data_IF_706817487165
#
_entry.id   IF_706817487165
#
_cell.length_a   1.000
_cell.length_b   1.000
_cell.length_c   1.000
_cell.angle_alpha   90.00
_cell.angle_beta   90.00
_cell.angle_gamma   90.00
#
_symmetry.space_group_name_H-M   'P 1'
#
loop_
_entity.id
_entity.type
_entity.pdbx_description
1 polymer ?
#
# COMPACT_ATOMS: atom_id res chain seq x y z
N UNK A 1 22.62 -0.53 -6.17
CA UNK A 1 22.59 0.15 -5.54
C UNK A 1 23.60 0.99 -5.98
N UNK A 2 23.69 1.81 -7.36
CA UNK A 2 25.20 2.22 -7.18
C UNK A 2 24.96 3.20 -8.08
N UNK A 3 24.34 3.33 -9.65
CA UNK A 3 24.25 4.07 -10.46
C UNK A 3 23.51 5.73 -10.59
N UNK A 4 22.29 5.48 -10.47
CA UNK A 4 21.08 6.82 -10.86
C UNK A 4 21.08 7.21 -9.83
N UNK A 5 21.03 6.67 -8.36
CA UNK A 5 21.12 6.96 -6.72
C UNK A 5 21.88 8.16 -6.50
N UNK A 6 23.35 7.61 -7.49
CA UNK A 6 24.43 8.50 -6.63
C UNK A 6 24.45 9.61 -7.76
N UNK A 7 24.13 9.75 -8.72
CA UNK A 7 23.47 11.05 -9.90
C UNK A 7 22.81 11.66 -9.24
N UNK A 8 21.42 11.16 -8.51
CA UNK A 8 20.27 11.88 -8.32
C UNK A 8 20.96 12.54 -6.41
N UNK A 9 21.82 11.64 -5.85
CA UNK A 9 22.37 12.60 -4.53
C UNK A 9 23.10 13.59 -4.73
N UNK A 10 23.76 13.06 -5.80
CA UNK A 10 25.05 14.59 -6.83
C UNK A 10 24.29 16.03 -7.38
N UNK A 11 23.01 15.51 -7.52
CA UNK A 11 22.50 16.41 -8.34
C UNK A 11 21.29 16.96 -7.39
N UNK A 12 20.85 16.46 -6.66
CA UNK A 12 19.56 16.80 -5.13
C UNK A 12 20.08 16.17 -4.04
N UNK A 13 21.14 16.62 -3.58
CA UNK A 13 21.23 16.11 -2.10
C UNK A 13 20.09 16.57 -1.24
N UNK A 14 19.78 15.34 -0.29
CA UNK A 14 19.22 15.99 1.41
C UNK A 14 19.21 16.49 1.85
N UNK A 15 18.44 17.27 2.09
CA UNK A 15 17.73 18.35 2.99
C UNK A 15 18.31 17.95 4.38
N UNK A 16 19.52 18.61 5.54
CA UNK A 16 19.09 18.34 6.52
C UNK A 16 18.21 17.51 7.15
N UNK A 17 16.68 18.44 7.05
CA UNK A 17 15.73 17.88 7.75
C UNK A 17 15.66 16.09 7.00
N UNK A 18 15.89 16.12 5.97
CA UNK A 18 15.62 14.11 5.14
C UNK A 18 16.42 13.15 5.87
N UNK A 19 17.76 14.27 6.73
CA UNK A 19 19.03 13.36 6.79
C UNK A 19 18.30 13.09 8.24
N UNK A 20 17.98 13.44 9.08
CA UNK A 20 17.28 13.53 10.76
C UNK A 20 16.39 12.77 10.37
N UNK A 21 15.20 12.80 9.61
CA UNK A 21 14.44 11.70 9.35
C UNK A 21 14.58 10.58 9.02
N UNK A 22 15.32 10.54 8.31
CA UNK A 22 16.27 8.90 7.81
C UNK A 22 16.65 8.56 9.00
N UNK A 23 17.44 9.32 9.79
CA UNK A 23 18.37 8.71 11.14
C UNK A 23 17.46 8.33 12.02
N UNK A 24 16.33 9.12 12.32
CA UNK A 24 15.69 9.10 13.57
C UNK A 24 14.57 7.69 13.17
N UNK A 25 14.40 7.57 12.25
CA UNK A 25 13.60 6.43 11.64
C UNK A 25 14.22 5.01 11.74
N UNK A 26 15.44 4.87 11.32
CA UNK A 26 16.56 3.80 11.38
C UNK A 26 16.43 2.81 12.84
N UNK A 27 16.05 3.96 14.06
CA UNK A 27 16.11 4.06 15.56
C UNK A 27 14.61 3.85 15.62
N UNK A 28 13.65 3.55 15.14
CA UNK A 28 12.37 4.26 15.69
C UNK A 28 11.35 2.83 16.48
N UNK A 29 11.17 3.02 17.36
CA UNK A 29 10.72 2.06 18.04
C UNK A 29 9.52 1.07 17.54
N UNK A 30 9.52 0.05 17.69
CA UNK A 30 8.97 -1.29 17.35
C UNK A 30 7.60 -1.15 17.18
N UNK A 31 6.53 0.02 18.01
CA UNK A 31 5.25 0.30 18.27
C UNK A 31 4.80 1.40 17.24
N UNK A 32 5.74 2.34 16.95
CA UNK A 32 5.62 3.35 15.84
C UNK A 32 5.45 2.37 14.36
N UNK A 33 7.18 1.95 14.04
CA UNK A 33 7.08 0.74 13.18
C UNK A 33 5.65 -0.04 12.84
N UNK A 34 4.88 -0.50 13.75
CA UNK A 34 3.63 -1.34 13.42
C UNK A 34 2.99 0.01 13.19
N UNK A 35 2.50 1.05 13.98
CA UNK A 35 1.17 1.80 13.14
C UNK A 35 1.62 2.61 11.80
N UNK A 36 3.37 2.78 11.63
CA UNK A 36 3.34 3.16 10.41
C UNK A 36 3.29 2.47 8.72
N UNK A 37 3.62 0.85 9.34
CA UNK A 37 3.38 0.21 8.30
C UNK A 37 2.34 -0.81 8.27
N UNK A 38 1.58 -1.41 9.34
CA UNK A 38 0.78 -1.92 9.21
C UNK A 38 -0.48 -2.04 9.88
N UNK A 39 -0.93 -0.63 10.38
CA UNK A 39 -2.40 -0.29 10.48
C UNK A 39 -2.27 0.83 9.50
N UNK A 40 -1.78 2.01 9.75
CA UNK A 40 -2.33 3.33 9.05
C UNK A 40 -2.52 2.99 7.87
N UNK A 41 -1.40 2.24 6.94
CA UNK A 41 -1.66 2.66 5.47
C UNK A 41 -2.81 1.29 4.96
N UNK A 42 -3.08 0.10 5.70
CA UNK A 42 -4.35 -0.78 4.72
C UNK A 42 -5.59 -0.08 5.13
N UNK A 43 -5.80 0.80 6.45
CA UNK A 43 -6.87 1.27 6.43
C UNK A 43 -6.99 2.66 5.42
N UNK A 44 -6.36 3.18 5.08
CA UNK A 44 -6.33 4.21 4.25
C UNK A 44 -6.41 4.09 2.88
N UNK A 45 -5.64 2.81 2.56
CA UNK A 45 -5.76 1.99 1.59
C UNK A 45 -6.63 1.30 1.21
N UNK A 46 -7.76 0.63 1.86
CA UNK A 46 -8.58 -0.01 1.50
C UNK A 46 -10.14 1.67 1.72
N UNK A 47 -10.01 2.28 2.09
CA UNK A 47 -10.80 3.45 2.23
C UNK A 47 -10.63 3.41 0.76
N UNK A 48 -9.70 4.06 0.25
CA UNK A 48 -9.81 4.50 -1.20
C UNK A 48 -9.91 3.44 -1.98
N UNK A 49 -9.47 2.36 -1.90
CA UNK A 49 -9.28 1.74 -3.11
C UNK A 49 -11.15 1.14 -3.24
N UNK A 50 -11.90 0.54 -2.08
CA UNK A 50 -12.77 -0.07 -2.00
C UNK A 50 -13.92 0.22 -1.82
N UNK A 51 -13.87 1.62 -0.97
CA UNK A 51 -14.51 2.81 -0.26
C UNK A 51 -14.61 4.20 -1.28
N UNK A 52 -13.82 4.30 -1.57
CA UNK A 52 -14.09 4.69 -3.29
C UNK A 52 -14.21 4.69 -4.54
N UNK A 53 -12.78 3.57 -4.91
CA UNK A 53 -13.48 3.15 -6.13
C UNK A 53 -14.50 2.49 -6.47
N UNK A 54 -14.41 1.25 -5.44
CA UNK A 54 -15.65 0.30 -5.97
C UNK A 54 -16.81 0.95 -5.48
N UNK A 55 -17.17 1.26 -4.69
CA UNK A 55 -18.38 2.04 -3.74
C UNK A 55 -18.85 2.93 -4.29
N UNK A 56 -17.90 4.30 -5.05
CA UNK A 56 -18.43 4.97 -5.14
C UNK A 56 -18.33 5.60 -6.91
N UNK A 57 -17.11 5.63 -7.25
CA UNK A 57 -16.89 5.57 -8.58
C UNK A 57 -17.47 4.87 -9.57
N UNK A 58 -17.31 3.31 -9.08
CA UNK A 58 -18.17 2.33 -9.76
C UNK A 58 -19.18 1.69 -9.57
N UNK A 59 -20.24 2.28 -8.61
CA UNK A 59 -20.98 1.75 -7.69
C UNK A 59 -22.15 0.75 -8.44
N UNK A 60 -22.38 1.18 -9.96
CA UNK A 60 -23.10 0.50 -10.87
C UNK A 60 -22.33 -0.60 -11.64
N UNK A 61 -21.05 -0.67 -11.91
CA UNK A 61 -20.15 -1.43 -11.95
C UNK A 61 -19.15 -2.00 -11.37
N UNK A 62 -20.11 -2.88 -10.31
CA UNK A 62 -18.84 -3.54 -9.17
C UNK A 62 -17.82 -4.04 -9.89
N UNK A 63 -18.14 -5.25 -10.98
CA UNK A 63 -17.15 -6.11 -11.79
C UNK A 63 -16.18 -5.10 -12.06
N UNK A 64 -16.47 -4.03 -12.98
CA UNK A 64 -15.26 -3.22 -13.27
C UNK A 64 -14.56 -2.73 -12.62
N UNK A 65 -15.21 -2.00 -10.89
CA UNK A 65 -14.72 -1.26 -9.99
C UNK A 65 -13.32 -2.45 -9.51
N UNK A 66 -13.83 -3.55 -9.41
CA UNK A 66 -13.12 -4.20 -8.87
C UNK A 66 -11.64 -5.02 -9.59
N UNK A 67 -11.75 -4.99 -10.69
CA UNK A 67 -10.03 -4.80 -11.25
C UNK A 67 -9.85 -3.75 -11.44
N UNK A 68 -10.53 -2.93 -11.96
CA UNK A 68 -9.70 -1.45 -11.23
C UNK A 68 -9.19 -0.73 -10.44
N UNK A 69 -10.14 -1.01 -9.31
CA UNK A 69 -9.17 -1.44 -7.88
C UNK A 69 -7.65 -1.94 -7.84
N UNK A 70 -7.82 -3.18 -8.24
CA UNK A 70 -7.12 -3.97 -8.31
C UNK A 70 -5.55 -3.85 -8.58
N UNK A 71 -5.93 -3.47 -9.94
CA UNK A 71 -5.08 -2.48 -10.77
C UNK A 71 -4.34 -1.47 -9.88
N UNK A 72 -5.36 -0.47 -9.74
CA UNK A 72 -4.28 0.95 -8.84
C UNK A 72 -3.79 -0.01 -7.59
N UNK A 73 -4.64 -0.96 -6.63
CA UNK A 73 -3.69 -0.90 -5.69
C UNK A 73 -2.17 -1.76 -6.00
N UNK A 74 -2.29 -2.16 -6.98
CA UNK A 74 -0.91 -3.06 -7.67
C UNK A 74 0.14 -1.84 -7.70
N UNK A 75 -0.36 -0.79 -8.79
CA UNK A 75 0.68 0.32 -9.25
C UNK A 75 0.56 0.82 -8.38
N UNK A 76 0.08 1.21 -7.34
CA UNK A 76 0.62 1.89 -6.10
C UNK A 76 1.85 1.86 -5.56
N UNK A 77 2.22 0.41 -5.71
CA UNK A 77 3.04 -0.31 -4.52
C UNK A 77 4.24 -0.19 -5.29
N UNK A 78 5.71 -0.13 -4.72
CA UNK A 78 6.93 -0.23 -5.63
C UNK A 78 7.37 -1.38 -5.89
N UNK A 79 7.85 -1.73 -6.97
CA UNK A 79 8.85 -3.18 -7.22
C UNK A 79 9.47 -3.26 -8.58
N UNK A 80 10.84 -3.71 -8.22
CA UNK A 80 12.07 -3.69 -9.12
C UNK A 80 11.61 -4.36 -10.52
N UNK A 81 10.88 -5.47 -10.54
CA UNK A 81 10.46 -6.67 -11.49
C UNK A 81 9.30 -6.99 -11.68
N UNK A 82 8.85 -6.79 -12.55
CA UNK A 82 7.10 -7.03 -12.69
C UNK A 82 6.66 -8.51 -12.37
N UNK A 83 7.80 -9.70 -11.93
CA UNK A 83 6.80 -10.82 -10.83
C UNK A 83 7.05 -9.75 -9.08
N UNK A 84 7.43 -9.00 -9.08
CA UNK A 84 7.40 -8.50 -7.82
C UNK A 84 6.10 -8.08 -7.94
N UNK A 85 5.31 -7.22 -8.61
CA UNK A 85 3.78 -6.83 -8.39
C UNK A 85 3.12 -8.13 -7.94
N UNK A 86 2.92 -9.02 -8.36
CA UNK A 86 2.02 -10.18 -8.10
C UNK A 86 1.23 -10.53 -6.54
N UNK A 87 2.91 -10.45 -5.70
CA UNK A 87 1.98 -10.45 -4.58
C UNK A 87 0.91 -9.24 -4.24
N UNK A 88 1.56 -8.06 -4.87
CA UNK A 88 0.08 -6.57 -4.53
C UNK A 88 -0.83 -6.81 -5.20
N UNK A 89 -1.18 -7.66 -6.38
CA UNK A 89 -1.99 -8.00 -7.40
C UNK A 89 -3.30 -9.01 -6.71
N UNK A 90 -2.10 -10.38 -6.19
CA UNK A 90 -3.04 -11.33 -5.52
C UNK A 90 -3.90 -10.58 -4.00
N UNK A 91 -3.01 -9.67 -3.27
CA UNK A 91 -3.76 -9.51 -2.07
C UNK A 91 -4.73 -8.70 -2.38
N UNK A 92 -4.45 -7.50 -3.50
CA UNK A 92 -5.59 -6.71 -4.30
C UNK A 92 -7.13 -7.68 -4.55
N UNK A 93 -6.82 -8.75 -5.47
CA UNK A 93 -7.86 -9.85 -5.92
C UNK A 93 -8.80 -10.16 -4.51
N UNK A 94 -7.73 -10.46 -3.19
CA UNK A 94 -8.71 -10.95 -2.37
C UNK A 94 -8.91 -10.21 -1.09
N UNK A 95 -8.12 -8.63 -0.91
CA UNK A 95 -9.11 -7.21 -0.38
C UNK A 95 -10.48 -7.49 -1.30
N UNK A 96 -10.32 -6.84 -2.77
CA UNK A 96 -11.39 -6.48 -3.58
C UNK A 96 -12.56 -7.73 -3.38
N UNK A 97 -12.25 -8.62 -3.45
CA UNK A 97 -13.08 -9.45 -3.31
C UNK A 97 -13.79 -10.29 -2.09
N UNK A 98 -13.27 -10.23 -1.00
CA UNK A 98 -13.86 -10.17 0.43
C UNK A 98 -15.02 -9.03 0.53
N UNK A 99 -14.12 -7.53 0.17
CA UNK A 99 -15.31 -6.48 0.15
C UNK A 99 -16.52 -6.41 -0.76
N UNK A 100 -16.23 -7.48 -1.84
CA UNK A 100 -17.24 -7.27 -2.82
C UNK A 100 -18.41 -8.51 -1.92
N UNK A 101 -17.55 -9.69 -1.16
CA UNK A 101 -18.67 -10.81 -0.68
C UNK A 101 -19.38 -10.17 0.42
N UNK A 102 -18.49 -9.21 1.35
CA UNK A 102 -19.08 -9.15 2.61
C UNK A 102 -19.96 -7.46 2.85
N UNK A 103 -19.31 -6.78 1.83
CA UNK A 103 -19.88 -5.08 1.55
C UNK A 103 -19.33 -4.44 3.12
N UNK A 104 -18.57 -4.53 4.02
CA UNK A 104 -18.34 -4.35 5.20
C UNK A 104 -16.77 -3.86 4.31
N UNK A 105 -16.31 -2.56 5.02
CA UNK A 105 -14.82 -2.02 4.84
C UNK A 105 -14.01 -2.62 6.08
N UNK A 106 -14.24 -2.79 6.76
CA UNK A 106 -13.59 -3.67 8.13
C UNK A 106 -12.95 -5.22 8.23
N UNK A 107 -14.18 -5.80 6.98
CA UNK A 107 -13.28 -7.03 6.48
C UNK A 107 -12.07 -6.99 6.19
N UNK A 108 -12.10 -6.39 4.37
CA UNK A 108 -10.49 -6.24 3.91
C UNK A 108 -9.48 -5.42 4.83
N UNK A 109 -10.12 -4.41 5.36
CA UNK A 109 -8.60 -4.00 6.33
C UNK A 109 -8.28 -4.66 7.47
N UNK A 110 -9.11 -5.44 8.06
CA UNK A 110 -8.33 -6.70 9.09
C UNK A 110 -7.36 -7.56 8.49
N UNK A 111 -8.05 -8.54 7.03
CA UNK A 111 -7.01 -9.29 5.88
C UNK A 111 -5.70 -8.90 6.32
N UNK A 112 -5.70 -7.16 5.51
CA UNK A 112 -4.56 -6.48 4.95
C UNK A 112 -3.40 -6.13 6.24
N UNK A 113 -4.27 -5.52 7.34
CA UNK A 113 -3.51 -5.57 8.64
C UNK A 113 -3.05 -6.79 9.27
N UNK A 114 -3.35 -8.04 8.92
CA UNK A 114 -3.10 -9.15 9.30
C UNK A 114 -1.93 -9.57 8.32
N UNK A 115 -2.14 -9.19 6.94
CA UNK A 115 -1.08 -9.54 6.42
C UNK A 115 0.08 -8.34 6.15
N UNK A 116 0.29 -7.36 6.77
CA UNK A 116 1.29 -6.52 7.10
C UNK A 116 2.11 -7.44 7.82
N UNK A 117 1.19 -7.43 9.17
CA UNK A 117 1.32 -7.80 9.97
C UNK A 117 2.61 -8.67 10.33
N UNK A 118 2.32 -9.94 9.20
CA UNK A 118 2.64 -10.80 9.02
C UNK A 118 3.77 -10.88 8.17
N UNK A 119 4.53 -9.69 7.59
CA UNK A 119 5.13 -9.39 6.48
C UNK A 119 6.45 -8.54 7.12
N UNK A 120 6.16 -7.98 8.32
CA UNK A 120 7.17 -6.97 8.85
C UNK A 120 7.80 -7.64 9.78
#
# INVERSE_FOLDING_TARGET
>A
MYGLDYLYDTFAPPTLNEILIDEESEDAPYHIALLSTAIIPPITEEIICRGLIIRILFRNHLFLGFIVSTVFFTLIHESNTLIGYLPYFYSGLIFGYTYLKTKRLEVPILIHFINNLLAM
#
